data_IF_942300903123
#
_entry.id   IF_942300903123
#
_cell.length_a   1.000
_cell.length_b   1.000
_cell.length_c   1.000
_cell.angle_alpha   90.00
_cell.angle_beta   90.00
_cell.angle_gamma   90.00
#
_symmetry.space_group_name_H-M   'P 1'
#
loop_
_entity.id
_entity.type
_entity.pdbx_description
1 polymer ?
#
# COMPACT_ATOMS: atom_id res chain seq x y z
N UNK A 1 17.98 -9.47 -15.86
CA UNK A 1 16.98 -9.26 -15.04
C UNK A 1 16.71 -10.52 -14.17
N UNK A 2 16.16 -9.97 -13.09
CA UNK A 2 16.21 -11.14 -11.35
C UNK A 2 14.63 -11.58 -11.56
N UNK A 3 13.87 -11.15 -12.56
CA UNK A 3 12.52 -10.83 -12.36
C UNK A 3 11.84 -11.08 -13.66
N UNK A 4 11.98 -11.67 -14.71
CA UNK A 4 11.61 -11.23 -15.94
C UNK A 4 10.22 -12.05 -16.24
N UNK A 5 9.42 -12.60 -15.43
CA UNK A 5 8.34 -12.56 -14.82
C UNK A 5 7.54 -11.59 -14.98
N UNK A 6 7.63 -10.54 -14.45
CA UNK A 6 7.26 -9.36 -13.87
C UNK A 6 7.49 -8.09 -14.65
N UNK A 7 8.17 -8.31 -15.42
CA UNK A 7 8.73 -7.28 -16.46
C UNK A 7 8.61 -7.06 -17.78
N UNK A 8 8.10 -6.11 -18.88
CA UNK A 8 8.12 -6.19 -19.71
C UNK A 8 9.43 -6.14 -20.43
N UNK A 9 9.17 -6.11 -21.90
CA UNK A 9 10.39 -6.09 -22.74
C UNK A 9 11.81 -5.16 -23.01
N UNK A 10 11.08 -3.98 -22.00
CA UNK A 10 12.19 -3.25 -21.91
C UNK A 10 12.85 -3.22 -19.86
N UNK A 11 12.40 -4.30 -19.49
CA UNK A 11 12.93 -3.98 -18.14
C UNK A 11 12.12 -3.53 -17.09
N UNK A 12 10.88 -3.02 -17.33
CA UNK A 12 9.95 -2.29 -16.44
C UNK A 12 8.75 -3.30 -15.88
N UNK A 13 8.48 -3.33 -14.53
CA UNK A 13 7.86 -3.78 -13.97
C UNK A 13 6.20 -3.54 -14.25
N UNK A 14 5.16 -4.64 -14.73
CA UNK A 14 3.96 -4.24 -15.21
C UNK A 14 3.49 -3.42 -14.12
N UNK A 15 2.63 -2.05 -14.89
CA UNK A 15 2.10 -1.14 -13.76
C UNK A 15 0.86 -1.36 -13.09
N UNK A 16 0.09 -2.33 -13.70
CA UNK A 16 -0.90 -2.84 -12.84
C UNK A 16 -1.06 -4.14 -11.96
N UNK A 17 -1.83 -4.46 -11.23
CA UNK A 17 -2.28 -5.86 -10.92
C UNK A 17 -3.11 -6.74 -11.43
N UNK A 18 -4.04 -5.65 -11.76
CA UNK A 18 -5.65 -6.23 -12.63
C UNK A 18 -5.36 -5.92 -14.35
N UNK A 19 -6.32 -6.59 -15.07
CA UNK A 19 -6.32 -6.32 -16.55
C UNK A 19 -7.67 -5.16 -16.33
N UNK A 20 -7.00 -4.50 -17.32
CA UNK A 20 -7.62 -3.07 -17.57
C UNK A 20 -7.98 -2.98 -19.10
N UNK A 21 -9.24 -2.77 -19.92
CA UNK A 21 -9.48 -2.57 -20.59
C UNK A 21 -8.58 -1.59 -22.07
N UNK A 22 -8.66 -0.48 -20.62
CA UNK A 22 -7.44 0.46 -21.76
C UNK A 22 -5.76 0.23 -22.22
N UNK A 23 -5.76 -0.60 -21.25
CA UNK A 23 -4.07 -1.04 -21.20
C UNK A 23 -3.95 -2.49 -21.20
N UNK A 24 -4.45 -3.09 -22.31
CA UNK A 24 -4.43 -4.74 -22.78
C UNK A 24 -2.85 -5.00 -22.11
N UNK A 25 -2.46 -6.40 -21.61
CA UNK A 25 -1.89 -6.62 -21.40
C UNK A 25 -0.48 -5.76 -20.50
N UNK A 26 -1.18 -4.99 -19.78
CA UNK A 26 -0.26 -4.59 -18.89
C UNK A 26 -0.13 -4.40 -17.49
N UNK A 27 -1.22 -5.42 -16.99
CA UNK A 27 -1.43 -6.25 -16.03
C UNK A 27 -0.04 -7.48 -15.57
N UNK A 28 0.02 -7.87 -14.38
CA UNK A 28 0.44 -8.91 -13.41
C UNK A 28 -0.52 -10.42 -13.52
N UNK A 29 -1.67 -9.76 -13.82
CA UNK A 29 -2.82 -11.09 -13.58
C UNK A 29 -2.99 -11.34 -15.25
N UNK A 30 -2.70 -10.51 -16.03
CA UNK A 30 -2.47 -10.98 -17.21
C UNK A 30 -0.65 -11.88 -17.80
N UNK A 31 0.10 -12.03 -17.19
CA UNK A 31 1.22 -12.70 -17.45
C UNK A 31 1.22 -14.20 -16.87
N UNK A 32 2.64 -14.52 -17.52
CA UNK A 32 2.82 -16.38 -17.00
C UNK A 32 3.68 -15.81 -15.40
N UNK A 33 3.51 -15.26 -14.65
CA UNK A 33 4.31 -15.19 -13.09
C UNK A 33 4.77 -16.23 -12.98
N UNK A 34 6.42 -16.26 -11.62
CA UNK A 34 6.40 -17.13 -11.65
C UNK A 34 6.19 -16.92 -9.82
N UNK A 35 5.76 -17.82 -8.94
CA UNK A 35 6.13 -17.35 -7.96
C UNK A 35 7.49 -16.96 -7.14
N UNK A 36 8.31 -17.81 -7.63
CA UNK A 36 9.51 -17.37 -6.95
C UNK A 36 10.52 -16.78 -7.08
N UNK A 37 10.27 -15.70 -8.51
CA UNK A 37 10.04 -14.24 -8.80
C UNK A 37 9.53 -13.40 -8.01
N UNK A 38 8.37 -13.61 -8.09
CA UNK A 38 7.26 -12.37 -6.87
C UNK A 38 8.27 -13.03 -5.33
N UNK A 39 8.25 -13.82 -5.04
CA UNK A 39 9.35 -13.87 -3.28
C UNK A 39 10.41 -13.48 -3.60
N UNK A 40 11.26 -13.47 -4.55
CA UNK A 40 12.83 -12.98 -4.65
C UNK A 40 12.54 -11.27 -4.46
N UNK A 41 11.15 -10.78 -4.91
CA UNK A 41 10.82 -8.98 -5.16
C UNK A 41 10.45 -8.97 -3.86
N UNK A 42 9.68 -9.45 -3.26
CA UNK A 42 9.19 -9.36 -1.92
C UNK A 42 10.29 -9.47 -1.06
N UNK A 43 11.07 -9.90 -0.74
CA UNK A 43 12.49 -10.32 -0.05
C UNK A 43 12.98 -8.94 0.02
N UNK A 44 13.12 -8.25 -1.47
CA UNK A 44 14.27 -7.76 -1.97
C UNK A 44 13.63 -6.01 -1.06
N UNK A 45 12.20 -6.26 -1.66
CA UNK A 45 11.45 -4.83 -0.78
C UNK A 45 11.74 -4.83 0.38
N UNK A 46 11.51 -6.01 1.54
CA UNK A 46 11.18 -6.16 2.74
C UNK A 46 12.75 -5.65 2.61
N UNK A 47 13.80 -6.15 2.52
CA UNK A 47 15.10 -6.00 2.97
C UNK A 47 16.36 -4.57 2.79
N UNK A 48 15.24 -3.81 1.79
CA UNK A 48 15.61 -2.38 1.50
C UNK A 48 15.00 -1.78 2.32
N UNK A 49 13.66 -1.97 2.85
CA UNK A 49 13.28 -1.25 3.44
C UNK A 49 13.68 -1.53 5.02
N UNK A 50 13.77 -2.28 5.37
CA UNK A 50 14.82 -2.70 6.88
C UNK A 50 16.19 -2.33 7.10
N UNK A 51 16.72 -1.80 5.86
CA UNK A 51 17.82 -1.19 5.74
C UNK A 51 17.86 0.20 6.08
N UNK A 52 16.43 1.04 5.56
CA UNK A 52 16.43 2.17 5.86
C UNK A 52 15.42 2.69 6.30
N UNK A 53 14.15 1.59 7.17
CA UNK A 53 13.28 2.14 8.19
C UNK A 53 13.20 0.94 9.13
N UNK A 54 14.48 1.32 10.42
CA UNK A 54 14.60 -0.06 11.14
C UNK A 54 13.68 -0.10 12.01
N UNK A 55 12.60 0.65 11.60
CA UNK A 55 11.24 0.80 12.80
C UNK A 55 9.76 0.19 12.39
N UNK A 56 10.58 -0.85 10.76
CA UNK A 56 9.25 -0.91 9.88
C UNK A 56 8.21 -1.81 11.07
N UNK A 57 7.13 -2.07 11.06
CA UNK A 57 6.43 -2.42 12.01
C UNK A 57 5.28 -3.61 11.23
N UNK A 58 5.16 -3.63 10.00
CA UNK A 58 3.96 -4.27 9.28
C UNK A 58 4.54 -4.14 7.92
N UNK A 59 3.63 -5.36 7.14
CA UNK A 59 3.38 -5.14 5.81
C UNK A 59 2.16 -4.98 4.98
N UNK A 60 2.62 -4.46 3.96
CA UNK A 60 1.05 -4.23 3.02
C UNK A 60 1.34 -4.15 1.53
N UNK A 61 0.25 -4.63 0.97
CA UNK A 61 0.45 -4.36 -0.24
C UNK A 61 -0.43 -3.38 -0.94
N UNK A 62 0.68 -3.07 -1.99
CA UNK A 62 -0.33 -1.79 -3.15
C UNK A 62 -1.08 -2.70 -3.90
N UNK A 63 -2.36 -2.55 -4.34
CA UNK A 63 -3.15 -3.08 -5.11
C UNK A 63 -3.85 -4.19 -5.27
N UNK A 64 -3.71 -4.56 -4.15
CA UNK A 64 -3.86 -6.19 -3.51
C UNK A 64 -2.91 -7.43 -3.79
N UNK A 65 -1.61 -6.90 -4.45
CA UNK A 65 -0.52 -7.75 -5.17
C UNK A 65 -0.19 -8.51 -3.74
N UNK A 66 -0.46 -8.36 -3.28
CA UNK A 66 0.15 -9.35 -1.89
C UNK A 66 -1.36 -10.76 -1.43
N UNK A 67 -2.08 -10.77 -2.36
CA UNK A 67 -3.65 -11.56 -2.38
C UNK A 67 -4.24 -11.97 -3.58
N UNK A 68 -3.61 -11.43 -4.31
CA UNK A 68 -4.07 -11.84 -6.01
C UNK A 68 -4.25 -13.25 -6.17
N UNK A 69 -3.57 -14.10 -5.35
CA UNK A 69 -4.11 -15.83 -5.65
C UNK A 69 -4.02 -16.23 -4.51
N UNK A 70 -3.88 -17.47 -3.87
CA UNK A 70 -3.98 -18.44 -2.75
C UNK A 70 -2.56 -18.67 -2.61
N UNK A 71 -1.21 -18.87 -3.99
CA UNK A 71 -0.62 -19.05 -3.54
C UNK A 71 0.66 -17.89 -3.00
N UNK A 72 0.09 -16.78 -3.89
CA UNK A 72 0.58 -15.15 -3.30
C UNK A 72 0.66 -14.59 -1.67
N UNK A 73 -0.61 -14.92 -1.73
CA UNK A 73 -0.86 -14.99 -0.60
C UNK A 73 -0.14 -15.88 0.51
N UNK A 74 0.19 -17.08 0.24
CA UNK A 74 0.43 -18.10 1.19
C UNK A 74 1.99 -17.76 1.56
N UNK A 75 2.82 -17.24 0.38
CA UNK A 75 3.95 -16.51 0.16
C UNK A 75 4.14 -15.72 1.22
N UNK A 76 3.11 -14.79 1.25
CA UNK A 76 3.42 -13.04 1.74
C UNK A 76 3.09 -13.55 3.46
N UNK A 77 2.00 -14.46 4.08
CA UNK A 77 2.20 -15.11 5.63
C UNK A 77 3.41 -16.09 5.70
N UNK A 78 3.97 -16.70 5.21
CA UNK A 78 5.09 -17.36 5.16
C UNK A 78 6.44 -15.89 5.25
N UNK A 79 6.02 -15.13 4.16
CA UNK A 79 7.45 -13.97 4.59
C UNK A 79 6.98 -13.16 5.65
N UNK A 80 6.56 -12.85 6.36
CA UNK A 80 5.12 -12.15 7.57
C UNK A 80 6.09 -12.67 8.43
N UNK A 81 5.84 -14.46 8.85
CA UNK A 81 5.79 -14.73 10.07
C UNK A 81 8.07 -15.08 9.98
N UNK A 82 8.61 -14.81 8.72
CA UNK A 82 10.13 -15.43 8.60
C UNK A 82 10.82 -13.66 9.24
N UNK A 83 10.24 -12.52 8.63
CA UNK A 83 10.86 -11.75 8.60
C UNK A 83 9.94 -10.94 10.92
N UNK A 84 9.20 -11.76 10.84
CA UNK A 84 8.64 -11.02 11.80
C UNK A 84 8.11 -9.68 11.96
N UNK A 85 7.25 -9.41 10.73
CA UNK A 85 6.44 -8.43 10.31
C UNK A 85 4.73 -8.57 10.00
N UNK A 86 4.22 -8.86 10.86
CA UNK A 86 2.59 -8.71 10.35
C UNK A 86 2.15 -7.78 9.03
N UNK A 87 1.81 -9.02 8.20
CA UNK A 87 0.42 -8.40 7.34
C UNK A 87 -0.51 -7.76 7.92
N UNK A 88 -1.25 -6.57 7.10
CA UNK A 88 -2.06 -6.09 7.59
C UNK A 88 -3.48 -6.52 6.70
N UNK A 89 -2.99 -6.85 5.59
CA UNK A 89 -3.65 -6.59 4.28
C UNK A 89 -5.05 -7.65 4.65
N UNK A 90 -6.54 -7.20 3.96
CA UNK A 90 -7.46 -7.91 4.04
C UNK A 90 -7.49 -9.61 4.33
N UNK A 91 -6.75 -9.89 3.58
CA UNK A 91 -6.49 -11.67 3.54
C UNK A 91 -5.92 -12.43 4.74
N UNK A 92 -4.99 -11.45 6.08
CA UNK A 92 -4.22 -11.83 6.88
C UNK A 92 -5.56 -12.22 7.47
N UNK A 93 -5.57 -13.87 8.39
CA UNK A 93 -6.75 -14.39 9.38
C UNK A 93 -6.42 -13.92 10.53
N UNK A 94 -4.85 -13.02 11.03
CA UNK A 94 -5.17 -12.60 12.64
C UNK A 94 -5.85 -11.98 12.85
N UNK A 95 -6.15 -12.59 14.13
CA UNK A 95 -7.35 -11.73 14.77
C UNK A 95 -6.82 -10.57 15.81
N UNK A 96 -5.76 -10.44 16.10
CA UNK A 96 -5.36 -9.53 16.46
C UNK A 96 -5.41 -8.04 15.59
N UNK A 97 -5.30 -8.30 14.51
CA UNK A 97 -5.02 -6.91 13.53
C UNK A 97 -6.27 -6.70 12.67
N UNK A 98 -7.56 -7.38 13.25
CA UNK A 98 -8.82 -6.99 12.53
C UNK A 98 -9.36 -5.70 12.41
N UNK A 99 -9.42 -5.22 11.61
CA UNK A 99 -9.99 -3.95 11.07
C UNK A 99 -11.45 -3.82 9.81
N UNK A 100 -11.99 -3.18 10.01
CA UNK A 100 -13.18 -3.32 9.15
C UNK A 100 -13.32 -1.72 8.16
N UNK A 101 -12.77 -2.13 6.78
CA UNK A 101 -12.76 -0.82 6.18
C UNK A 101 -14.14 0.22 5.81
N UNK A 102 -14.03 1.10 6.01
CA UNK A 102 -14.60 2.02 5.90
C UNK A 102 -14.43 3.20 4.75
N UNK A 103 -15.41 3.26 3.93
CA UNK A 103 -14.82 4.50 2.85
C UNK A 103 -16.18 5.55 3.42
N UNK A 104 -16.56 6.47 1.76
CA UNK A 104 -17.14 7.33 2.05
C UNK A 104 -19.01 7.14 1.93
N UNK A 105 -19.50 7.59 2.75
CA UNK A 105 -20.96 7.53 2.97
C UNK A 105 -22.04 8.37 1.95
N UNK A 106 -21.55 8.32 0.74
CA UNK A 106 -22.46 9.06 -0.17
C UNK A 106 -21.62 9.86 -1.27
N UNK A 107 -21.50 10.67 -2.38
CA UNK A 107 -20.71 11.77 -2.84
C UNK A 107 -19.46 11.76 -2.62
N UNK A 108 -18.60 11.76 -3.54
CA UNK A 108 -17.17 11.98 -3.44
C UNK A 108 -16.09 12.73 -4.61
N UNK A 109 -16.72 13.14 -5.12
CA UNK A 109 -16.24 13.78 -6.29
C UNK A 109 -15.65 15.33 -5.90
N UNK A 110 -16.32 16.00 -4.92
CA UNK A 110 -15.55 17.50 -4.58
C UNK A 110 -15.08 17.18 -3.33
N UNK A 111 -14.50 17.86 -2.90
CA UNK A 111 -13.68 17.92 -1.03
C UNK A 111 -14.98 18.50 -0.41
N UNK A 112 -16.02 19.04 -0.44
CA UNK A 112 -17.23 19.03 0.23
C UNK A 112 -17.68 17.90 0.36
N UNK A 113 -17.92 17.19 -0.69
CA UNK A 113 -18.90 15.62 -0.89
C UNK A 113 -17.99 14.58 -0.60
N UNK A 114 -16.41 15.02 -0.47
CA UNK A 114 -15.93 14.05 0.22
C UNK A 114 -16.16 14.50 2.00
N UNK A 115 -15.77 15.54 2.19
CA UNK A 115 -16.05 15.75 3.83
C UNK A 115 -17.19 15.43 4.55
N UNK A 116 -18.19 15.65 3.65
CA UNK A 116 -19.84 15.40 4.05
C UNK A 116 -20.16 13.63 4.38
N UNK A 117 -19.72 13.03 3.59
CA UNK A 117 -19.45 11.64 2.87
C UNK A 117 -18.77 11.12 4.29
N UNK A 118 -17.37 11.58 4.29
CA UNK A 118 -16.69 10.77 5.46
C UNK A 118 -17.35 11.31 6.75
N UNK A 119 -17.99 12.38 7.01
CA UNK A 119 -18.34 12.80 8.42
C UNK A 119 -19.72 11.62 8.42
N UNK A 120 -20.74 11.46 7.58
CA UNK A 120 -21.63 10.56 7.56
C UNK A 120 -20.97 8.87 7.95
N UNK A 121 -19.68 8.66 7.08
CA UNK A 121 -19.69 7.15 7.78
C UNK A 121 -19.17 7.28 8.94
N UNK A 122 -18.23 8.33 9.71
CA UNK A 122 -17.90 8.15 11.22
C UNK A 122 -19.35 7.79 12.07
N UNK A 123 -20.27 8.67 11.58
CA UNK A 123 -21.73 8.43 12.18
C UNK A 123 -21.91 6.61 12.83
N UNK A 124 -21.81 6.17 11.55
CA UNK A 124 -22.13 4.58 11.78
C UNK A 124 -21.02 3.82 12.31
N UNK A 125 -19.92 4.16 12.82
CA UNK A 125 -19.10 3.59 13.75
C UNK A 125 -19.81 3.10 15.15
N UNK A 126 -19.33 2.02 15.47
CA UNK A 126 -19.74 1.41 16.24
C UNK A 126 -18.54 1.65 17.62
N UNK A 127 -18.99 1.59 19.01
CA UNK A 127 -18.22 1.47 19.96
C UNK A 127 -17.05 -0.03 20.01
N UNK A 128 -15.71 0.30 20.43
CA UNK A 128 -14.99 -1.29 20.68
C UNK A 128 -14.56 -1.86 19.47
N UNK A 129 -15.08 -1.60 18.29
CA UNK A 129 -14.54 -1.86 16.71
C UNK A 129 -13.11 -0.97 16.67
N UNK A 130 -12.51 -1.56 15.24
CA UNK A 130 -11.60 -0.85 15.26
C UNK A 130 -11.59 -0.51 13.29
N UNK A 131 -11.72 0.13 12.74
CA UNK A 131 -12.12 0.80 11.39
C UNK A 131 -10.51 1.24 10.89
N UNK A 132 -10.54 0.65 9.52
CA UNK A 132 -9.86 1.32 8.07
C UNK A 132 -9.90 2.19 7.28
N UNK A 133 -9.74 3.71 7.51
CA UNK A 133 -9.96 4.24 6.22
C UNK A 133 -8.56 4.57 5.63
N UNK A 134 -8.58 4.32 4.03
CA UNK A 134 -7.65 4.19 3.21
C UNK A 134 -7.78 5.16 1.89
N UNK A 135 -6.84 6.02 1.78
CA UNK A 135 -7.45 7.19 0.21
C UNK A 135 -6.01 7.56 0.41
N UNK A 136 -5.77 8.57 -0.81
CA UNK A 136 -4.74 8.84 -1.26
C UNK A 136 -4.60 10.13 -1.72
N UNK A 137 -4.27 11.26 -0.31
CA UNK A 137 -4.36 12.26 -0.65
C UNK A 137 -3.43 13.45 -1.28
N UNK A 138 -2.84 13.95 -2.46
CA UNK A 138 -2.12 14.90 -2.88
C UNK A 138 -2.20 16.30 -2.88
N UNK A 139 -1.29 17.13 -3.35
CA UNK A 139 -1.64 18.52 -3.64
C UNK A 139 -1.85 18.57 -4.93
N UNK A 140 -3.04 19.34 -5.29
CA UNK A 140 -3.61 19.71 -6.88
C UNK A 140 -2.12 21.10 -7.23
N UNK A 141 -0.64 20.06 -7.75
CA UNK A 141 -0.20 20.86 -8.35
C UNK A 141 0.75 20.21 -9.57
N UNK A 142 1.22 21.33 -10.39
CA UNK A 142 2.33 20.74 -11.64
C UNK A 142 2.37 19.57 -11.99
N UNK A 143 3.09 19.10 -10.77
CA UNK A 143 3.59 17.66 -10.88
C UNK A 143 2.52 16.33 -10.67
N UNK A 144 2.06 16.73 -9.58
CA UNK A 144 0.42 15.65 -9.55
C UNK A 144 -0.41 15.61 -10.86
N UNK A 145 -0.46 16.54 -11.68
CA UNK A 145 -1.27 16.91 -12.93
C UNK A 145 -0.54 16.02 -14.19
N UNK A 146 0.52 15.47 -13.81
CA UNK A 146 1.17 14.75 -14.65
C UNK A 146 0.79 13.21 -14.25
N UNK A 147 0.40 12.97 -13.65
CA UNK A 147 -0.32 11.67 -12.97
C UNK A 147 -2.00 11.41 -13.35
N UNK A 148 -2.09 10.30 -14.24
CA UNK A 148 -3.32 10.36 -14.56
C UNK A 148 -3.49 8.54 -15.48
N UNK A 149 -4.43 8.78 -15.76
CA UNK A 149 -4.35 7.40 -16.99
C UNK A 149 -6.26 7.18 -17.42
N UNK A 150 -6.37 6.82 -18.43
CA UNK A 150 -7.48 6.66 -19.44
C UNK A 150 -8.75 6.68 -18.20
N UNK A 151 -9.91 7.49 -18.34
CA UNK A 151 -10.85 7.58 -17.09
C UNK A 151 -10.96 7.41 -15.95
N UNK A 152 -9.20 8.31 -15.69
CA UNK A 152 -9.22 8.97 -14.31
C UNK A 152 -8.27 10.13 -14.71
N UNK A 153 -8.58 10.68 -15.38
CA UNK A 153 -8.10 12.17 -15.49
C UNK A 153 -7.52 13.34 -14.71
N UNK A 154 -8.79 13.60 -13.56
CA UNK A 154 -8.93 14.54 -12.48
C UNK A 154 -8.12 13.81 -11.36
N UNK A 155 -7.13 13.03 -11.17
CA UNK A 155 -6.11 12.38 -10.15
C UNK A 155 -5.88 13.44 -9.59
N UNK A 156 -5.26 14.85 -9.83
CA UNK A 156 -4.60 15.73 -8.50
C UNK A 156 -5.73 16.74 -8.26
N UNK A 157 -7.22 16.76 -8.79
CA UNK A 157 -8.19 17.38 -7.96
C UNK A 157 -8.95 16.48 -7.08
N UNK A 158 -9.13 15.24 -7.73
CA UNK A 158 -9.01 14.33 -6.63
C UNK A 158 -8.90 13.84 -5.12
N UNK A 159 -7.59 13.95 -5.64
CA UNK A 159 -6.53 13.66 -4.25
C UNK A 159 -6.43 14.54 -3.60
N UNK A 160 -6.40 16.40 -4.27
CA UNK A 160 -6.17 17.21 -3.46
C UNK A 160 -7.65 17.30 -2.25
N UNK A 161 -8.98 16.58 -2.95
CA UNK A 161 -10.42 17.08 -1.90
C UNK A 161 -9.62 15.59 -1.01
N UNK A 162 -8.69 15.16 -0.91
CA UNK A 162 -8.42 13.80 0.13
C UNK A 162 -7.83 14.73 1.12
N UNK A 163 -7.17 15.51 0.50
CA UNK A 163 -6.09 16.43 1.81
C UNK A 163 -7.11 17.58 2.43
N UNK A 164 -7.68 18.05 1.70
CA UNK A 164 -9.01 19.27 2.28
C UNK A 164 -9.23 18.23 3.52
N UNK A 165 -9.68 16.87 3.09
CA UNK A 165 -10.58 16.18 4.30
C UNK A 165 -10.22 15.92 5.40
N UNK A 166 -8.82 15.54 4.80
CA UNK A 166 -8.03 15.06 6.41
C UNK A 166 -7.85 15.84 6.97
N UNK A 167 -7.39 17.01 6.59
CA UNK A 167 -6.52 18.36 7.15
C UNK A 167 -8.41 19.33 7.57
N UNK A 168 -9.23 19.20 7.39
CA UNK A 168 -10.51 19.36 7.66
C UNK A 168 -10.61 19.48 9.14
N UNK A 169 -10.83 20.75 9.89
CA UNK A 169 -11.33 21.15 11.07
C UNK A 169 -12.76 20.62 11.23
N UNK A 170 -13.17 20.76 10.21
CA UNK A 170 -15.17 19.74 10.81
C UNK A 170 -14.80 18.08 10.75
N UNK A 171 -14.22 17.79 9.99
CA UNK A 171 -13.94 16.34 10.19
C UNK A 171 -12.79 15.95 11.52
N UNK A 172 -11.95 16.96 11.89
CA UNK A 172 -11.44 16.46 13.37
C UNK A 172 -12.44 16.72 14.48
N UNK A 173 -13.37 18.07 14.16
CA UNK A 173 -14.73 17.89 15.21
C UNK A 173 -15.01 16.59 15.38
N UNK A 174 -15.30 16.14 14.13
CA UNK A 174 -16.34 14.90 13.82
C UNK A 174 -15.68 13.60 14.72
N UNK A 175 -14.57 13.55 14.71
CA UNK A 175 -13.73 12.54 15.72
C UNK A 175 -13.82 12.60 16.91
N UNK A 176 -13.23 13.91 16.96
CA UNK A 176 -13.57 14.16 18.39
C UNK A 176 -14.92 14.25 19.55
N UNK A 177 -15.72 14.55 18.65
CA UNK A 177 -17.34 14.59 18.98
C UNK A 177 -17.98 12.90 19.86
N UNK A 178 -17.68 11.96 18.75
CA UNK A 178 -17.34 10.59 19.11
C UNK A 178 -16.27 9.79 19.54
N UNK A 179 -15.82 10.53 20.21
CA UNK A 179 -14.51 9.99 21.11
C UNK A 179 -14.14 8.42 19.91
N UNK A 180 -13.57 9.10 19.14
CA UNK A 180 -12.72 8.38 17.70
C UNK A 180 -11.10 8.37 18.18
N UNK A 181 -10.75 7.57 18.94
CA UNK A 181 -9.30 7.06 18.78
C UNK A 181 -8.57 7.41 17.58
N UNK A 182 -7.54 7.83 17.40
CA UNK A 182 -6.41 7.56 16.21
C UNK A 182 -5.96 7.01 16.29
N UNK A 183 -5.04 6.10 15.69
CA UNK A 183 -4.33 5.20 16.08
C UNK A 183 -3.29 4.61 14.58
N UNK A 184 -2.00 4.33 14.91
CA UNK A 184 -1.26 4.19 13.90
C UNK A 184 -0.86 2.47 14.19
N UNK A 185 -0.75 2.22 13.26
CA UNK A 185 -0.67 0.50 12.62
C UNK A 185 -0.01 -0.39 13.86
N UNK A 186 1.60 0.57 13.75
CA UNK A 186 2.76 0.34 14.84
C UNK A 186 2.22 0.15 16.25
N UNK A 187 1.07 0.93 16.26
CA UNK A 187 0.42 1.11 17.97
C UNK A 187 -0.46 -0.68 17.81
N UNK A 188 -1.22 -0.84 16.87
CA UNK A 188 -1.69 -2.11 17.03
C UNK A 188 -0.70 -3.14 17.12
N UNK A 189 0.55 -3.39 16.55
CA UNK A 189 1.28 -4.17 16.16
C UNK A 189 2.64 -3.90 17.74
N UNK A 190 2.17 -3.34 18.39
CA UNK A 190 3.12 -2.83 19.48
C UNK A 190 2.62 -4.09 20.60
N UNK A 191 4.27 -4.92 20.84
CA UNK A 191 4.67 -6.35 21.68
C UNK A 191 4.41 -7.07 20.92
N UNK A 192 4.80 -7.56 19.58
CA UNK A 192 4.86 -8.73 18.72
C UNK A 192 6.62 -8.41 18.68
N UNK A 193 7.46 -9.73 18.83
CA UNK A 193 8.43 -9.55 18.49
C UNK A 193 9.17 -8.61 17.38
N UNK A 194 10.07 -8.20 17.32
CA UNK A 194 10.50 -7.44 15.66
C UNK A 194 11.57 -8.30 15.59
N UNK A 195 11.74 -8.44 14.32
CA UNK A 195 12.64 -8.97 13.79
C UNK A 195 14.44 -8.60 14.46
N UNK A 196 14.70 -9.30 14.87
CA UNK A 196 16.14 -8.91 15.55
C UNK A 196 17.58 -9.51 14.54
N UNK A 197 17.33 -9.57 13.76
CA UNK A 197 18.30 -9.31 12.26
C UNK A 197 18.11 -9.10 11.23
N UNK A 198 18.43 -8.58 10.36
CA UNK A 198 18.03 -8.58 8.82
C UNK A 198 18.46 -10.03 8.36
N UNK A 199 17.69 -10.52 7.73
CA UNK A 199 18.36 -11.59 6.59
C UNK A 199 19.77 -11.44 6.06
N UNK A 200 20.49 -12.11 5.76
CA UNK A 200 21.87 -11.85 5.04
C UNK A 200 21.44 -12.08 3.65
N UNK A 201 21.54 -10.66 2.81
CA UNK A 201 21.09 -10.52 2.06
C UNK A 201 22.49 -11.16 0.96
N UNK A 202 21.60 -12.42 -0.29
CA UNK A 202 22.27 -13.18 -1.04
C UNK A 202 23.20 -12.17 -2.11
N UNK A 203 24.23 -13.01 -2.97
CA UNK A 203 25.11 -11.84 -4.10
C UNK A 203 24.42 -11.24 -5.08
N UNK A 204 23.31 -11.98 -5.66
CA UNK A 204 22.53 -11.76 -6.61
C UNK A 204 21.81 -10.22 -6.05
N UNK A 205 21.15 -10.44 -4.95
CA UNK A 205 20.68 -9.21 -4.15
C UNK A 205 21.22 -8.23 -4.08
N UNK A 206 22.63 -8.19 -4.03
CA UNK A 206 23.43 -7.04 -3.37
C UNK A 206 23.94 -6.33 -5.06
N UNK A 207 23.88 -7.24 -6.02
CA UNK A 207 23.83 -6.88 -7.44
C UNK A 207 22.63 -6.29 -8.06
N UNK A 208 21.70 -6.64 -7.80
CA UNK A 208 20.33 -5.86 -8.20
C UNK A 208 20.16 -4.42 -7.53
N UNK A 209 20.67 -4.15 -6.47
CA UNK A 209 20.61 -3.11 -5.48
C UNK A 209 21.79 -2.26 -5.89
N UNK A 210 23.22 -2.67 -6.54
CA UNK A 210 24.07 -1.79 -6.70
C UNK A 210 23.58 -1.81 -8.10
N UNK A 211 22.78 -2.27 -9.42
CA UNK A 211 22.51 -1.39 -10.72
C UNK A 211 21.51 -0.69 -10.48
N UNK A 212 20.49 -0.96 -10.02
CA UNK A 212 19.74 0.51 -9.33
C UNK A 212 20.42 1.50 -9.16
N UNK A 213 21.23 1.42 -7.77
CA UNK A 213 21.99 2.81 -7.84
C UNK A 213 22.71 3.37 -8.31
N UNK A 214 23.51 2.48 -9.57
CA UNK A 214 24.09 2.89 -10.62
C UNK A 214 23.52 3.22 -11.70
N UNK A 215 21.96 2.97 -11.82
CA UNK A 215 21.03 3.53 -13.06
C UNK A 215 20.91 4.82 -12.68
N UNK A 216 21.17 5.51 -11.65
CA UNK A 216 20.55 6.98 -11.15
C UNK A 216 19.30 6.97 -10.39
N UNK A 217 18.55 5.87 -10.59
CA UNK A 217 17.07 5.83 -10.07
C UNK A 217 17.10 6.27 -8.80
N UNK A 218 16.39 7.64 -8.52
CA UNK A 218 16.46 7.74 -7.38
C UNK A 218 15.12 6.81 -6.25
N UNK A 219 16.00 6.43 -5.08
CA UNK A 219 15.24 5.39 -4.51
C UNK A 219 14.04 5.75 -3.49
N UNK A 220 13.65 7.43 -3.66
CA UNK A 220 12.51 8.43 -3.54
C UNK A 220 11.13 7.37 -3.87
N UNK A 221 11.11 6.79 -5.17
CA UNK A 221 9.99 6.16 -5.54
C UNK A 221 8.91 4.99 -4.96
N UNK A 222 10.07 4.15 -4.22
CA UNK A 222 9.60 2.93 -3.82
C UNK A 222 8.49 3.06 -2.63
N UNK A 223 7.29 3.89 -3.14
CA UNK A 223 6.46 3.90 -2.44
C UNK A 223 5.91 2.24 -1.95
N UNK A 224 6.31 2.08 -0.47
CA UNK A 224 5.74 0.96 0.22
C UNK A 224 4.93 1.83 1.26
N UNK A 225 3.51 1.47 0.46
CA UNK A 225 2.10 2.09 0.95
C UNK A 225 1.29 1.04 1.65
#
# INVERSE_FOLDING_TARGET
DLCPSLTDENGYFYPMMFPNPAYPGQSIMEQKWDIKEIEQEFRAQIETTLKSIPQLSHLSGHMLSTGFSKEVNELVQRLAKEYNLPSIDRMDSSKDYRFTYIGYDGPKRTAEEKEASFIKALEKLQPGQRYLFLDHPALDNDEMKTVFHIGYEDVALDRQGVTDLLTSPRVRKAIEDKGIKLISINQLTKGLPRAAATPKLDKAMNRYLDAVKKAGQDLHSIMIV
#
